data_IF_268642209480
#
_entry.id   IF_268642209480
#
_cell.length_a   1.000
_cell.length_b   1.000
_cell.length_c   1.000
_cell.angle_alpha   90.00
_cell.angle_beta   90.00
_cell.angle_gamma   90.00
#
_symmetry.space_group_name_H-M   'P 1'
#
loop_
_entity.id
_entity.type
_entity.pdbx_description
1 polymer ?
#
# COMPACT_ATOMS: atom_id res chain seq x y z
N UNK A 1 5.27 -16.16 -0.56
CA UNK A 1 3.97 -14.96 -1.14
C UNK A 1 2.95 -15.97 -0.53
N UNK A 2 2.84 -16.80 -0.09
CA UNK A 2 1.34 -17.84 0.33
C UNK A 2 1.77 -17.34 1.88
N UNK A 3 2.58 -17.58 2.46
CA UNK A 3 2.45 -17.92 3.81
C UNK A 3 2.72 -16.51 4.28
N UNK A 4 3.27 -15.08 3.44
CA UNK A 4 2.54 -13.59 3.98
C UNK A 4 1.31 -13.65 3.92
N UNK A 5 0.83 -14.43 2.90
CA UNK A 5 -0.96 -14.16 2.99
C UNK A 5 -1.43 -14.92 3.85
N UNK A 6 -1.07 -16.03 4.88
CA UNK A 6 -1.80 -16.64 5.54
C UNK A 6 -1.59 -15.93 7.43
N UNK A 7 -0.23 -15.00 7.13
CA UNK A 7 -0.50 -14.70 8.41
C UNK A 7 -0.68 -13.36 8.50
N UNK A 8 -1.12 -12.95 7.52
CA UNK A 8 -2.19 -11.57 6.84
C UNK A 8 -3.16 -11.70 7.73
N UNK A 9 -4.24 -12.95 6.99
CA UNK A 9 -5.26 -14.05 7.65
C UNK A 9 -5.48 -13.78 8.82
N UNK A 10 -4.24 -14.53 9.46
CA UNK A 10 -4.33 -15.16 11.06
C UNK A 10 -4.29 -14.18 11.53
N UNK A 11 -3.78 -12.84 11.21
CA UNK A 11 -3.72 -11.56 12.18
C UNK A 11 -5.51 -10.94 11.81
N UNK A 12 -6.21 -11.21 11.53
CA UNK A 12 -7.26 -10.67 11.14
C UNK A 12 -7.61 -9.89 9.78
N UNK A 13 -7.03 -9.77 9.33
CA UNK A 13 -6.87 -8.84 7.73
C UNK A 13 -7.55 -9.12 6.98
N UNK A 14 -9.02 -9.22 6.62
CA UNK A 14 -9.47 -9.62 5.60
C UNK A 14 -9.50 -8.80 4.19
N UNK A 15 -9.14 -7.69 3.96
CA UNK A 15 -9.52 -6.62 3.05
C UNK A 15 -8.21 -5.69 2.85
N UNK A 16 -7.61 -5.31 1.82
CA UNK A 16 -6.65 -3.72 1.75
C UNK A 16 -6.87 -3.30 0.21
N UNK A 17 -7.82 -2.16 0.44
CA UNK A 17 -8.18 -1.21 -0.23
C UNK A 17 -7.27 0.08 -0.65
N UNK A 18 -6.54 -0.19 -1.38
CA UNK A 18 -5.78 1.30 -2.20
C UNK A 18 -6.38 2.37 -3.19
N UNK A 19 -6.27 4.05 -2.97
CA UNK A 19 -6.88 4.61 -3.53
C UNK A 19 -5.81 5.54 -3.49
N UNK A 20 -4.81 5.67 -5.06
CA UNK A 20 -4.05 6.39 -5.46
C UNK A 20 -4.80 7.89 -5.96
N UNK A 21 -4.24 8.97 -5.39
CA UNK A 21 -4.59 10.17 -5.71
C UNK A 21 -3.38 10.84 -6.59
N UNK A 22 -2.41 10.57 -6.36
CA UNK A 22 -1.46 11.52 -7.57
C UNK A 22 -0.44 10.23 -7.90
N UNK A 23 -0.19 10.61 -9.64
CA UNK A 23 0.83 9.53 -10.10
C UNK A 23 1.20 10.73 -11.16
N UNK A 24 2.89 10.64 -10.47
CA UNK A 24 3.59 11.44 -11.94
C UNK A 24 5.01 10.65 -12.23
N UNK A 25 5.44 10.92 -13.06
CA UNK A 25 6.84 10.09 -13.61
C UNK A 25 7.19 11.01 -14.24
N UNK A 26 9.08 10.88 -14.15
CA UNK A 26 10.23 11.42 -14.36
C UNK A 26 11.20 9.96 -15.06
N UNK A 27 11.31 9.84 -16.40
CA UNK A 27 12.53 8.72 -17.05
C UNK A 27 11.79 7.50 -16.00
N UNK A 28 13.12 6.83 -15.25
CA UNK A 28 12.95 5.96 -14.98
C UNK A 28 12.28 5.94 -13.40
N UNK A 29 12.01 6.54 -13.55
CA UNK A 29 11.26 7.05 -11.96
C UNK A 29 9.95 7.69 -11.68
N UNK A 30 8.90 6.74 -11.00
CA UNK A 30 7.32 7.69 -10.59
C UNK A 30 7.78 7.50 -9.59
N UNK A 31 6.62 8.97 -8.63
CA UNK A 31 6.01 8.70 -7.16
C UNK A 31 3.99 8.22 -7.68
N UNK A 32 4.44 7.79 -6.67
CA UNK A 32 2.35 7.79 -6.26
C UNK A 32 2.47 8.20 -4.87
N UNK A 33 1.56 8.52 -4.69
CA UNK A 33 0.84 9.00 -3.38
C UNK A 33 -0.95 8.52 -3.08
N UNK A 34 -1.04 8.22 -1.88
CA UNK A 34 -2.57 7.53 -1.80
C UNK A 34 -2.78 7.79 -0.82
N UNK A 35 -4.24 6.71 -0.32
CA UNK A 35 -4.61 6.52 0.96
C UNK A 35 -4.96 5.02 0.82
N UNK A 36 -5.05 4.75 2.26
CA UNK A 36 -5.03 3.41 2.34
C UNK A 36 -6.49 2.98 3.12
N UNK A 37 -6.96 1.62 3.20
CA UNK A 37 -7.80 1.03 4.19
C UNK A 37 -7.51 -0.55 4.67
N UNK A 38 -7.41 -0.32 5.95
CA UNK A 38 -6.95 -1.78 6.10
C UNK A 38 -8.29 -2.64 6.76
N UNK A 39 -8.95 -3.72 6.70
CA UNK A 39 -10.17 -3.88 7.44
C UNK A 39 -9.83 -5.34 8.06
N UNK A 40 -10.22 -5.47 8.94
CA UNK A 40 -10.20 -6.56 10.01
C UNK A 40 -11.59 -7.03 10.25
N UNK A 41 -12.46 -8.00 9.87
CA UNK A 41 -13.73 -8.63 9.74
C UNK A 41 -14.70 -8.59 8.41
N UNK A 42 -15.84 -8.51 9.10
CA UNK A 42 -16.87 -8.34 7.90
C UNK A 42 -16.98 -6.66 6.90
N UNK A 43 -16.61 -5.78 7.74
CA UNK A 43 -16.40 -4.25 7.31
C UNK A 43 -15.67 -3.18 8.42
N UNK A 44 -15.15 -3.39 8.96
CA UNK A 44 -14.58 -3.06 10.21
C UNK A 44 -13.09 -2.16 9.96
N UNK A 45 -13.11 -1.05 9.33
CA UNK A 45 -11.53 -0.43 9.47
C UNK A 45 -11.08 -0.64 10.53
N UNK A 46 -9.94 -1.92 10.19
CA UNK A 46 -8.53 -1.86 11.52
C UNK A 46 -8.09 -0.26 11.92
N UNK A 47 -7.59 0.01 10.21
CA UNK A 47 -6.58 1.12 10.29
C UNK A 47 -6.91 1.68 8.83
N UNK A 48 -6.51 2.85 9.01
CA UNK A 48 -6.68 4.16 7.66
C UNK A 48 -5.28 4.85 7.79
N UNK A 49 -5.07 4.87 6.68
CA UNK A 49 -4.21 6.21 6.70
C UNK A 49 -3.09 6.52 5.09
N UNK A 50 -2.28 7.11 4.80
CA UNK A 50 -1.54 7.50 3.70
C UNK A 50 -0.07 7.08 3.19
N UNK A 51 -0.03 6.48 1.98
CA UNK A 51 1.19 6.13 1.90
C UNK A 51 1.92 7.56 0.98
N UNK A 52 3.42 7.08 0.36
CA UNK A 52 3.75 7.64 -0.84
C UNK A 52 4.73 6.09 -1.56
N UNK A 53 5.04 6.13 -2.64
CA UNK A 53 5.60 4.94 -3.18
C UNK A 53 6.74 5.68 -4.05
N UNK A 54 7.72 5.15 -3.99
CA UNK A 54 8.67 5.75 -5.19
C UNK A 54 8.74 4.58 -6.39
N UNK A 55 8.46 4.15 -7.95
CA UNK A 55 8.64 3.68 -8.11
C UNK A 55 9.95 3.68 -9.20
N UNK A 56 10.54 2.38 -9.77
CA UNK A 56 11.67 2.30 -10.83
C UNK A 56 11.73 1.64 -11.85
N UNK A 57 11.81 1.83 -12.98
CA UNK A 57 11.59 0.91 -14.01
C UNK A 57 13.03 0.32 -14.15
N UNK A 58 12.88 -1.17 -14.12
CA UNK A 58 14.01 -2.10 -14.35
C UNK A 58 13.76 -3.06 -15.59
N UNK A 59 14.74 -2.91 -16.63
CA UNK A 59 14.18 -3.55 -17.66
C UNK A 59 13.17 -3.75 -18.55
N UNK A 60 12.50 -2.56 -17.93
CA UNK A 60 11.20 -2.31 -18.84
C UNK A 60 9.79 -2.78 -17.80
N UNK A 61 9.83 -3.00 -16.81
CA UNK A 61 9.13 -2.90 -15.60
C UNK A 61 9.28 -2.05 -14.70
N UNK A 62 7.91 -1.65 -14.35
CA UNK A 62 8.06 -0.83 -12.85
C UNK A 62 8.06 -1.59 -11.73
N UNK A 63 8.96 -1.11 -10.74
CA UNK A 63 8.93 -2.23 -8.95
C UNK A 63 8.72 -1.17 -8.03
N UNK A 64 8.27 -1.53 -7.07
CA UNK A 64 8.74 -0.40 -5.83
C UNK A 64 9.55 -0.50 -5.68
N UNK A 65 10.64 0.56 -5.52
CA UNK A 65 11.91 0.98 -5.43
C UNK A 65 11.76 1.20 -3.76
N UNK A 66 11.06 2.23 -3.64
CA UNK A 66 10.84 3.16 -1.78
C UNK A 66 9.63 3.04 -1.63
N UNK A 67 9.07 2.33 -0.47
CA UNK A 67 7.68 2.64 -0.01
C UNK A 67 7.63 3.61 1.21
N UNK A 68 6.72 4.60 1.64
CA UNK A 68 6.40 4.57 3.37
C UNK A 68 4.78 4.96 3.51
N UNK A 69 4.40 4.55 4.66
CA UNK A 69 3.25 4.09 5.05
C UNK A 69 2.92 4.74 6.35
N UNK A 70 2.10 5.44 6.65
CA UNK A 70 1.86 6.37 7.91
C UNK A 70 0.38 5.47 8.03
N UNK A 71 -0.10 5.14 9.61
CA UNK A 71 -1.20 5.27 10.09
C UNK A 71 -1.36 6.40 10.33
N UNK A 72 -3.24 7.19 10.04
CA UNK A 72 -3.68 8.56 10.55
C UNK A 72 -4.23 7.68 11.92
N UNK A 73 -4.66 6.91 12.08
CA UNK A 73 -5.68 6.61 13.57
C UNK A 73 -4.24 6.84 14.18
N UNK A 74 -4.81 7.88 15.58
CA UNK A 74 -3.94 7.69 17.17
C UNK A 74 -3.12 6.82 17.54
N UNK A 75 -1.77 6.94 18.17
CA UNK A 75 -1.10 5.68 18.82
C UNK A 75 -1.96 5.32 19.85
#
# INVERSE_FOLDING_TARGET
MQEVWQGIFDAGLTAFRVESLEVESAGDLAYEMGRYTLYAGDNDAADEGKYILIWKREAGQWRIHRDIVNSSRPA
#
